data_IF_423747342776
#
_entry.id   IF_423747342776
#
_cell.length_a   1.000
_cell.length_b   1.000
_cell.length_c   1.000
_cell.angle_alpha   90.00
_cell.angle_beta   90.00
_cell.angle_gamma   90.00
#
_symmetry.space_group_name_H-M   'P 1'
#
loop_
_entity.id
_entity.type
_entity.pdbx_description
1 polymer ?
#
# COMPACT_ATOMS: atom_id res chain seq x y z
N UNK A 1 -35.57 -16.14 3.11
CA UNK A 1 -34.30 -14.75 2.73
C UNK A 1 -33.53 -15.05 3.79
N UNK A 2 -31.90 -16.18 3.50
CA UNK A 2 -31.17 -16.55 4.49
C UNK A 2 -30.22 -15.23 4.19
N UNK A 3 -29.36 -14.76 4.79
CA UNK A 3 -28.87 -13.78 5.38
C UNK A 3 -27.19 -14.79 4.73
N UNK A 4 -26.71 -13.41 3.39
CA UNK A 4 -25.43 -14.05 2.71
C UNK A 4 -24.48 -13.83 3.67
N UNK A 5 -23.90 -15.71 3.85
CA UNK A 5 -22.73 -15.61 4.66
C UNK A 5 -21.62 -14.83 4.22
N UNK A 6 -21.09 -13.91 4.92
CA UNK A 6 -20.00 -13.08 4.45
C UNK A 6 -18.87 -13.93 4.71
N UNK A 7 -17.89 -14.61 3.44
CA UNK A 7 -16.69 -14.96 3.28
C UNK A 7 -16.07 -14.78 4.23
N UNK A 8 -15.51 -16.02 5.27
CA UNK A 8 -14.70 -16.05 6.16
C UNK A 8 -13.22 -15.55 5.25
N UNK A 9 -13.06 -14.64 4.91
CA UNK A 9 -11.72 -14.09 4.53
C UNK A 9 -10.52 -14.35 5.46
N UNK A 10 -10.22 -15.33 5.80
CA UNK A 10 -8.89 -15.90 6.19
C UNK A 10 -8.06 -15.73 5.17
N UNK A 11 -7.50 -15.04 4.95
CA UNK A 11 -6.76 -14.72 3.52
C UNK A 11 -5.13 -14.78 4.21
N UNK A 12 -4.58 -15.36 3.86
CA UNK A 12 -3.08 -14.65 4.14
C UNK A 12 -2.31 -13.54 3.75
N UNK A 13 -2.24 -12.76 4.85
CA UNK A 13 -2.29 -11.34 5.14
C UNK A 13 -1.64 -10.66 3.32
N UNK A 14 -0.33 -11.52 2.70
CA UNK A 14 0.07 -10.91 2.08
C UNK A 14 -0.26 -11.04 0.82
N UNK A 15 -1.18 -11.92 0.40
CA UNK A 15 -1.92 -12.27 -1.04
C UNK A 15 -3.54 -11.34 -1.15
N UNK A 16 -4.15 -11.36 -0.40
CA UNK A 16 -4.61 -10.04 -0.16
C UNK A 16 -4.55 -8.53 -0.33
N UNK A 17 -3.31 -8.10 0.47
CA UNK A 17 -2.51 -7.11 -0.06
C UNK A 17 -2.01 -6.85 -1.52
N UNK A 18 -1.34 -7.87 -2.41
CA UNK A 18 -1.05 -8.02 -3.55
C UNK A 18 -1.95 -7.82 -4.57
N UNK A 19 -3.55 -8.36 -4.63
CA UNK A 19 -4.25 -8.21 -4.54
C UNK A 19 -4.90 -6.63 -5.36
N UNK A 20 -4.56 -6.27 -4.08
CA UNK A 20 -4.91 -4.62 -3.47
C UNK A 20 -4.14 -3.89 -4.25
N UNK A 21 -3.03 -3.79 -3.98
CA UNK A 21 -1.91 -3.21 -5.01
C UNK A 21 -2.07 -3.36 -6.53
N UNK A 22 -2.51 -4.54 -7.11
CA UNK A 22 -2.41 -4.99 -8.35
C UNK A 22 -3.81 -4.13 -9.15
N UNK A 23 -5.04 -4.40 -8.41
CA UNK A 23 -6.17 -3.81 -8.61
C UNK A 23 -5.95 -1.79 -8.65
N UNK A 24 -5.08 -1.50 -7.46
CA UNK A 24 -4.77 0.12 -7.29
C UNK A 24 -3.97 0.60 -8.56
N UNK A 25 -2.52 -0.47 -8.99
CA UNK A 25 -1.82 -0.22 -9.96
C UNK A 25 -2.74 0.18 -11.67
N UNK A 26 -3.54 -0.82 -11.40
CA UNK A 26 -4.63 -0.90 -12.57
C UNK A 26 -5.59 0.47 -13.10
N UNK A 27 -5.62 1.25 -12.11
CA UNK A 27 -6.13 2.29 -12.29
C UNK A 27 -5.47 3.08 -12.88
N UNK A 28 -4.46 3.07 -12.66
CA UNK A 28 -3.24 4.47 -13.08
C UNK A 28 -3.82 5.75 -12.72
N UNK A 29 -4.47 5.84 -12.28
CA UNK A 29 -4.63 7.22 -11.17
C UNK A 29 -4.00 7.68 -10.09
N UNK A 30 -3.05 7.15 -9.82
CA UNK A 30 -1.78 7.24 -8.72
C UNK A 30 -2.66 8.24 -7.52
N UNK A 31 -1.72 8.40 -6.86
CA UNK A 31 -2.16 8.86 -5.26
C UNK A 31 -3.40 10.25 -5.68
N UNK A 32 -3.06 10.77 -6.30
CA UNK A 32 -4.21 12.15 -6.97
C UNK A 32 -5.36 11.16 -6.99
N UNK A 33 -5.70 9.96 -7.42
CA UNK A 33 -6.98 9.43 -7.96
C UNK A 33 -7.46 9.04 -6.33
N UNK A 34 -6.66 8.78 -5.17
CA UNK A 34 -7.25 8.57 -3.68
C UNK A 34 -8.18 9.71 -3.56
N UNK A 35 -7.18 11.31 -3.46
CA UNK A 35 -7.49 12.17 -3.27
C UNK A 35 -9.01 12.66 -3.63
N UNK A 36 -9.03 12.53 -5.31
CA UNK A 36 -10.42 12.69 -6.03
C UNK A 36 -11.32 11.79 -5.82
N UNK A 37 -11.22 10.84 -5.73
CA UNK A 37 -12.38 9.72 -5.06
C UNK A 37 -12.29 9.92 -3.83
N UNK A 38 -12.34 10.73 -2.48
CA UNK A 38 -12.71 11.70 -1.37
C UNK A 38 -12.85 10.14 -0.47
N UNK A 39 -11.60 9.37 -0.78
CA UNK A 39 -10.93 7.88 0.46
C UNK A 39 -10.84 8.39 1.94
N UNK A 40 -11.77 8.46 3.04
CA UNK A 40 -11.29 8.76 4.22
C UNK A 40 -10.88 7.59 4.62
N UNK A 41 -10.47 6.43 3.69
CA UNK A 41 -9.77 5.21 5.53
C UNK A 41 -8.27 5.33 3.89
N UNK A 42 -7.11 4.92 4.89
CA UNK A 42 -5.57 4.67 3.70
C UNK A 42 -6.02 3.27 3.67
N UNK A 43 -5.82 3.09 2.46
CA UNK A 43 -6.03 1.53 1.89
C UNK A 43 -4.31 0.45 2.59
N UNK A 44 -4.49 -1.21 2.98
CA UNK A 44 -3.98 -1.49 3.84
C UNK A 44 -2.61 -2.07 2.89
N UNK A 45 -2.87 -1.56 1.83
CA UNK A 45 -1.29 -1.55 0.97
C UNK A 45 -0.26 -0.51 0.98
N UNK A 46 -0.70 0.30 1.92
CA UNK A 46 0.23 1.69 2.12
C UNK A 46 0.65 1.99 3.74
N UNK A 47 0.16 0.89 4.68
CA UNK A 47 0.70 0.57 5.87
C UNK A 47 2.11 -0.41 5.88
N UNK A 48 3.28 0.42 6.16
CA UNK A 48 4.24 -0.21 6.21
C UNK A 48 4.75 -0.88 7.80
N UNK A 49 5.12 -2.02 7.92
CA UNK A 49 5.73 -2.36 9.40
C UNK A 49 6.98 -1.52 9.40
N UNK A 50 7.49 -1.27 10.84
CA UNK A 50 8.73 -0.66 11.22
C UNK A 50 9.86 -1.12 10.99
N UNK A 51 9.74 -2.30 10.91
CA UNK A 51 11.23 -3.58 10.16
C UNK A 51 11.30 -3.71 9.64
N UNK A 52 10.75 -2.65 8.20
CA UNK A 52 11.26 -2.42 6.87
C UNK A 52 11.85 -0.99 7.00
N UNK A 53 11.11 0.46 7.69
CA UNK A 53 12.24 1.49 7.95
C UNK A 53 13.06 1.44 8.35
N UNK A 54 13.78 0.35 9.04
CA UNK A 54 14.98 0.70 9.67
C UNK A 54 16.08 -0.06 9.02
N UNK A 55 15.65 -1.15 7.08
CA UNK A 55 16.57 -1.10 6.75
C UNK A 55 16.99 -0.36 5.22
N UNK A 56 16.64 0.51 5.26
CA UNK A 56 16.90 1.98 4.40
C UNK A 56 17.54 2.89 4.48
N UNK A 57 18.60 2.85 6.25
CA UNK A 57 19.08 4.00 6.45
C UNK A 57 20.67 3.84 5.89
N UNK A 58 20.55 2.82 5.42
CA UNK A 58 22.07 2.85 4.69
C UNK A 58 23.06 2.61 3.30
N UNK A 59 22.88 3.69 2.75
CA UNK A 59 23.51 3.94 1.31
C UNK A 59 23.82 5.41 1.09
N UNK A 60 24.46 5.86 1.60
CA UNK A 60 25.84 7.31 1.22
C UNK A 60 25.52 7.92 0.73
N UNK A 61 25.82 9.40 0.55
CA UNK A 61 25.96 10.81 0.32
C UNK A 61 26.66 10.40 -0.70
N UNK A 62 26.34 10.75 -1.95
CA UNK A 62 27.39 11.81 -2.52
C UNK A 62 26.57 12.91 -3.43
N UNK A 63 26.33 13.37 -2.53
CA UNK A 63 26.21 15.06 -3.12
C UNK A 63 27.50 15.29 -3.56
N UNK A 64 27.36 16.31 -4.70
CA UNK A 64 28.77 16.43 -4.94
C UNK A 64 29.24 18.07 -4.47
N UNK A 65 30.43 17.84 -3.84
CA UNK A 65 31.20 19.07 -3.56
C UNK A 65 31.26 20.51 -4.78
N UNK A 66 30.56 21.38 -4.21
CA UNK A 66 30.76 22.96 -4.73
C UNK A 66 32.15 23.35 -4.57
N UNK A 67 32.52 22.92 -5.46
CA UNK A 67 33.64 23.34 -5.49
C UNK A 67 34.01 25.22 -6.11
#
# INVERSE_FOLDING_TARGET
MLIKKMASVSANSGADRLAQLKAFDETKAGVKGLVDAGVTEIPHIFYTSPDIMDSNKSSDEKSPSPS
#
